data_IF_073143305504
#
_entry.id   IF_073143305504
#
_cell.length_a   1.000
_cell.length_b   1.000
_cell.length_c   1.000
_cell.angle_alpha   90.00
_cell.angle_beta   90.00
_cell.angle_gamma   90.00
#
_symmetry.space_group_name_H-M   'P 1'
#
loop_
_entity.id
_entity.type
_entity.pdbx_description
1 polymer ?
#
# COMPACT_ATOMS: atom_id res chain seq x y z
N UNK A 1 0.33 -11.77 9.36
CA UNK A 1 0.66 -10.14 9.55
C UNK A 1 2.38 -10.47 8.40
N UNK A 2 2.21 -10.00 7.57
CA UNK A 2 3.78 -10.17 6.55
C UNK A 2 4.76 -9.16 6.99
N UNK A 3 6.10 -9.12 7.35
CA UNK A 3 7.21 -8.41 7.05
C UNK A 3 8.38 -8.60 5.72
N UNK A 4 8.30 -7.05 5.23
CA UNK A 4 8.89 -7.29 3.85
C UNK A 4 9.87 -6.08 4.35
N UNK A 5 11.64 -6.52 3.82
CA UNK A 5 12.64 -5.12 3.67
C UNK A 5 12.86 -5.31 2.26
N UNK A 6 12.55 -6.03 1.61
CA UNK A 6 13.85 -5.90 0.52
C UNK A 6 12.81 -4.86 -0.92
N UNK A 7 13.15 -3.98 -1.76
CA UNK A 7 12.72 -3.31 -2.27
C UNK A 7 12.68 -4.32 -3.79
N UNK A 8 13.38 -5.56 -3.28
CA UNK A 8 13.36 -6.91 -4.74
C UNK A 8 12.18 -7.52 -4.54
N UNK A 9 11.33 -7.51 -3.47
CA UNK A 9 10.34 -8.36 -3.23
C UNK A 9 8.92 -7.96 -4.57
N UNK A 10 8.36 -9.40 -4.71
CA UNK A 10 7.02 -9.15 -6.02
C UNK A 10 6.23 -8.24 -5.47
N UNK A 11 6.08 -7.85 -4.30
CA UNK A 11 4.98 -7.39 -3.75
C UNK A 11 4.79 -5.48 -3.76
N UNK A 12 6.24 -4.86 -4.09
CA UNK A 12 6.95 -4.23 -3.81
C UNK A 12 7.25 -3.61 -5.55
N UNK A 13 7.17 -5.07 -6.06
CA UNK A 13 7.84 -4.69 -7.51
C UNK A 13 6.39 -4.03 -8.21
N UNK A 14 5.29 -5.36 -7.92
CA UNK A 14 3.96 -4.80 -8.35
C UNK A 14 3.33 -3.43 -8.18
N UNK A 15 3.58 -3.05 -6.44
CA UNK A 15 3.40 -1.65 -6.37
C UNK A 15 3.76 -0.77 -7.17
N UNK A 16 5.02 -0.83 -7.13
CA UNK A 16 6.53 0.34 -8.30
C UNK A 16 5.50 0.33 -9.61
N UNK A 17 5.37 -0.63 -10.09
CA UNK A 17 4.83 -1.17 -11.41
C UNK A 17 3.25 -0.12 -11.54
N UNK A 18 2.61 -0.26 -10.74
CA UNK A 18 0.96 -0.06 -10.90
C UNK A 18 1.34 1.39 -10.83
N UNK A 19 1.98 2.41 -9.90
CA UNK A 19 2.71 3.19 -10.05
C UNK A 19 2.77 4.06 -10.98
N UNK A 20 3.49 3.47 -11.91
CA UNK A 20 4.29 3.91 -13.20
C UNK A 20 3.76 3.17 -14.60
N UNK A 21 2.67 2.27 -14.36
CA UNK A 21 2.96 2.13 -15.94
C UNK A 21 0.82 2.02 -15.81
N UNK A 22 0.05 2.52 -16.61
CA UNK A 22 -0.95 2.65 -16.64
C UNK A 22 -1.55 1.64 -17.17
N UNK A 23 -1.38 1.31 -18.41
CA UNK A 23 -1.43 -0.12 -19.34
C UNK A 23 -1.90 -1.17 -18.02
N UNK A 24 -0.44 -1.34 -17.24
CA UNK A 24 -0.30 -2.70 -16.05
C UNK A 24 -1.34 -2.39 -15.05
N UNK A 25 -1.76 -1.17 -14.53
CA UNK A 25 -3.24 -0.91 -13.93
C UNK A 25 -4.33 -1.81 -14.54
N UNK A 26 -4.94 -0.76 -15.64
CA UNK A 26 -5.79 -1.57 -16.60
C UNK A 26 -5.62 -3.17 -16.38
N UNK A 27 -4.81 -3.85 -16.80
CA UNK A 27 -4.82 -5.17 -16.99
C UNK A 27 -4.90 -5.51 -15.28
N UNK A 28 -4.54 -5.30 -14.40
CA UNK A 28 -5.10 -6.20 -12.94
C UNK A 28 -6.12 -5.56 -12.71
N UNK A 29 -6.62 -4.49 -13.25
CA UNK A 29 -7.98 -3.78 -12.50
C UNK A 29 -7.08 -3.28 -10.74
N UNK A 30 -6.71 -2.58 -10.46
CA UNK A 30 -6.03 -2.26 -9.73
C UNK A 30 -5.18 -1.10 -9.61
N UNK A 31 -5.43 -0.20 -8.39
CA UNK A 31 -4.67 0.70 -8.48
C UNK A 31 -3.78 1.31 -6.77
N UNK A 32 -3.08 2.35 -6.68
CA UNK A 32 -2.24 2.74 -5.67
C UNK A 32 -3.02 4.09 -5.30
N UNK A 33 -3.29 4.05 -3.60
CA UNK A 33 -3.42 4.83 -2.98
C UNK A 33 -2.50 5.40 -1.75
N UNK A 34 -2.20 6.22 -1.65
CA UNK A 34 -1.45 6.54 -0.45
C UNK A 34 -1.98 7.93 0.70
N UNK A 35 -1.77 7.11 1.68
CA UNK A 35 -2.36 8.31 3.11
C UNK A 35 -2.89 7.83 4.03
N UNK A 36 -3.15 8.52 5.00
CA UNK A 36 -3.88 7.65 6.02
C UNK A 36 -5.09 8.23 6.08
N UNK A 37 -5.82 8.81 5.50
CA UNK A 37 -6.70 9.49 5.40
C UNK A 37 -7.60 8.82 4.42
N UNK A 38 -7.14 8.71 3.17
CA UNK A 38 -7.59 7.31 2.19
C UNK A 38 -7.60 6.24 2.63
N UNK A 39 -6.75 5.60 3.29
CA UNK A 39 -6.78 4.55 3.85
C UNK A 39 -8.03 4.71 4.80
N UNK A 40 -8.78 5.39 5.81
CA UNK A 40 -9.67 5.42 6.78
C UNK A 40 -10.80 5.85 5.85
N UNK A 41 -10.84 6.40 5.07
CA UNK A 41 -12.33 6.71 3.86
C UNK A 41 -12.29 5.18 3.27
N UNK A 42 -11.24 4.63 2.89
CA UNK A 42 -11.31 2.85 1.99
C UNK A 42 -12.22 2.40 2.87
N UNK A 43 -11.49 2.10 4.41
CA UNK A 43 -12.10 0.90 5.34
C UNK A 43 -13.69 1.29 5.28
N UNK A 44 -14.41 2.27 5.38
CA UNK A 44 -15.59 2.86 5.76
C UNK A 44 -16.50 2.38 4.37
N UNK A 45 -15.88 3.10 3.06
CA UNK A 45 -16.80 3.01 2.18
C UNK A 45 -16.21 2.26 0.71
N UNK A 46 -14.79 1.37 1.00
CA UNK A 46 -14.72 0.57 -0.30
C UNK A 46 -14.60 -0.92 -0.70
N UNK A 47 -15.58 -1.65 -0.83
CA UNK A 47 -15.13 -3.33 -0.49
C UNK A 47 -14.27 -4.02 -1.27
N UNK A 48 -13.34 -3.05 -2.25
CA UNK A 48 -12.39 -3.56 -2.62
C UNK A 48 -10.84 -3.48 -2.53
N UNK A 49 -10.64 -3.01 -1.60
CA UNK A 49 -9.47 -2.99 -0.48
C UNK A 49 -8.56 -4.35 -0.46
N UNK A 50 -7.53 -3.78 -1.44
CA UNK A 50 -6.78 -5.84 -1.47
C UNK A 50 -5.71 -6.00 -0.70
N UNK A 51 -4.29 -4.69 -0.44
CA UNK A 51 -3.93 -4.67 0.50
C UNK A 51 -3.42 -3.73 0.90
N UNK A 52 -3.00 -3.34 2.10
CA UNK A 52 -2.25 -2.52 3.02
C UNK A 52 -0.87 -2.36 3.06
N UNK A 53 -0.27 -1.65 2.95
CA UNK A 53 1.35 -1.91 3.44
C UNK A 53 1.68 -0.12 4.16
N UNK A 54 2.15 -0.75 5.49
CA UNK A 54 2.65 0.34 6.52
C UNK A 54 3.51 0.19 7.15
N UNK A 55 4.19 1.41 7.17
CA UNK A 55 5.72 1.66 7.72
C UNK A 55 5.37 0.94 9.10
N UNK A 56 6.57 0.46 9.73
CA UNK A 56 6.98 -0.63 10.38
C UNK A 56 6.54 0.57 12.35
N UNK A 57 7.15 1.48 11.90
CA UNK A 57 7.18 2.63 13.13
C UNK A 57 5.34 3.40 13.07
N UNK A 58 4.74 2.98 11.67
CA UNK A 58 3.75 4.18 11.98
C UNK A 58 2.08 2.97 12.51
N UNK A 59 0.93 3.48 13.03
CA UNK A 59 0.03 3.00 13.57
C UNK A 59 -0.65 2.72 12.29
N UNK A 60 -1.53 1.58 12.27
CA UNK A 60 -2.28 1.42 11.76
C UNK A 60 -3.60 0.69 11.72
N UNK A 61 -4.56 0.86 11.40
CA UNK A 61 -6.04 0.84 12.12
C UNK A 61 -6.41 -0.86 11.95
N UNK A 62 -7.32 -1.32 12.43
CA UNK A 62 -7.27 -2.58 12.52
C UNK A 62 -8.17 -3.00 11.25
N UNK A 63 -7.72 -3.97 10.65
CA UNK A 63 -7.75 -4.20 8.68
C UNK A 63 -9.25 -5.59 8.77
N UNK A 64 -9.76 -5.87 8.15
CA UNK A 64 -10.74 -6.74 7.76
C UNK A 64 -9.31 -7.93 7.65
N UNK A 65 -10.11 -9.26 8.14
CA UNK A 65 -9.09 -10.85 7.48
C UNK A 65 -8.93 -10.54 6.02
N UNK A 66 -10.00 -10.42 5.22
CA UNK A 66 -9.61 -10.43 3.65
C UNK A 66 -8.68 -9.48 3.17
N UNK A 67 -7.94 -8.48 3.52
CA UNK A 67 -7.48 -7.77 2.83
C UNK A 67 -5.84 -8.44 3.55
N UNK A 68 -4.46 -8.04 2.69
CA UNK A 68 -3.74 -8.41 3.04
C UNK A 68 -2.69 -7.50 3.62
N UNK A 69 -1.79 -7.56 4.69
CA UNK A 69 -1.34 -6.32 5.83
C UNK A 69 -0.12 -7.24 5.62
N UNK A 70 0.94 -6.08 5.40
CA UNK A 70 1.93 -6.10 5.11
C UNK A 70 2.99 -4.45 5.97
N UNK A 71 4.00 -4.83 6.80
CA UNK A 71 4.87 -3.55 7.18
C UNK A 71 5.95 -3.79 6.58
N UNK A 72 6.71 -2.55 6.58
CA UNK A 72 7.71 -2.31 6.10
C UNK A 72 8.83 -1.21 6.53
N UNK A 73 10.42 -1.18 6.70
CA UNK A 73 10.81 -0.58 7.02
C UNK A 73 10.53 0.99 6.66
N UNK A 74 10.92 2.17 7.39
CA UNK A 74 10.44 3.36 6.86
C UNK A 74 11.34 3.72 5.83
N UNK A 75 12.24 3.53 5.61
CA UNK A 75 13.08 3.83 4.38
C UNK A 75 12.97 3.26 3.40
N UNK A 76 11.77 1.73 3.51
CA UNK A 76 11.49 1.19 2.15
C UNK A 76 10.09 1.88 1.79
N UNK A 77 9.24 2.36 2.90
CA UNK A 77 8.04 3.20 3.05
C UNK A 77 8.12 4.47 1.97
N UNK A 78 9.10 5.39 2.40
CA UNK A 78 9.39 6.20 1.91
C UNK A 78 9.64 6.55 0.65
N UNK A 79 10.82 5.19 -0.43
CA UNK A 79 10.56 4.83 -1.01
C UNK A 79 9.48 4.75 -2.35
N UNK A 80 8.56 4.39 -1.75
CA UNK A 80 7.52 3.33 -2.63
C UNK A 80 6.74 4.98 -2.50
N UNK A 81 6.04 6.39 -1.58
CA UNK A 81 5.14 6.74 -1.56
C UNK A 81 5.56 8.35 -2.64
N UNK A 82 4.44 8.22 -3.16
CA UNK A 82 4.65 9.32 -3.97
C UNK A 82 4.46 10.78 -3.20
N UNK A 83 3.91 11.02 -1.97
CA UNK A 83 3.43 12.16 -1.11
C UNK A 83 4.80 12.47 -0.51
N UNK A 84 4.86 14.00 -0.73
CA UNK A 84 5.88 15.01 -0.71
C UNK A 84 5.84 14.70 1.02
N UNK A 85 5.43 14.62 1.36
CA UNK A 85 5.40 14.38 2.91
C UNK A 85 4.68 12.86 3.38
N UNK A 86 5.45 11.58 3.27
CA UNK A 86 5.16 10.57 3.51
C UNK A 86 4.38 10.34 4.39
N UNK A 87 2.85 9.31 4.73
CA UNK A 87 2.29 9.53 6.17
C UNK A 87 2.73 7.84 6.25
N UNK A 88 3.50 7.29 5.44
CA UNK A 88 3.78 5.99 6.02
C UNK A 88 2.78 4.34 5.92
N UNK A 89 1.85 5.04 5.09
CA UNK A 89 0.97 3.89 4.55
C UNK A 89 0.60 3.82 3.16
N UNK A 90 0.56 2.98 2.19
CA UNK A 90 0.09 2.62 0.99
C UNK A 90 -0.92 1.55 0.68
N UNK A 91 -1.59 1.71 -0.22
CA UNK A 91 -2.90 0.70 -0.53
C UNK A 91 -3.16 0.36 -1.28
N UNK A 92 -3.39 -0.75 -2.11
CA UNK A 92 -4.41 -1.48 -3.13
C UNK A 92 -5.70 -1.51 -2.91
N UNK A 93 -6.26 -1.03 -4.34
CA UNK A 93 -7.57 -1.49 -4.15
C UNK A 93 -8.21 -2.06 -5.81
#
# INVERSE_FOLDING_TARGET
>A
MEYITSSKNPLIAHVRKLQADRAYRERCGEFVCDGQKLLGEALLWYPHLLTVIAAENVPCPELPETVRFVTVPESLMNSLSTMKTPQGVVFTC
#
